data_IF_913873589227
#
_entry.id   IF_913873589227
#
_cell.length_a   1.000
_cell.length_b   1.000
_cell.length_c   1.000
_cell.angle_alpha   90.00
_cell.angle_beta   90.00
_cell.angle_gamma   90.00
#
_symmetry.space_group_name_H-M   'P 1'
#
loop_
_entity.id
_entity.type
_entity.pdbx_description
1 polymer ?
#
# COMPACT_ATOMS: atom_id res chain seq x y z
N UNK A 1 5.45 -45.86 53.65
CA UNK A 1 6.15 -44.67 52.58
C UNK A 1 5.34 -44.00 51.97
N UNK A 2 4.62 -42.88 52.93
CA UNK A 2 3.78 -41.79 52.19
C UNK A 2 4.81 -41.08 50.99
N UNK A 3 3.77 -41.07 49.60
CA UNK A 3 3.89 -40.55 48.81
C UNK A 3 3.70 -38.99 48.97
N UNK A 4 4.90 -37.95 49.12
CA UNK A 4 4.56 -36.71 49.31
C UNK A 4 3.45 -36.22 48.26
N UNK A 5 2.35 -35.25 48.88
CA UNK A 5 1.11 -34.88 47.79
C UNK A 5 1.59 -34.18 46.67
N UNK A 6 1.15 -34.95 45.77
CA UNK A 6 1.86 -34.14 44.46
C UNK A 6 1.51 -32.39 44.75
N UNK A 7 2.33 -32.01 44.62
CA UNK A 7 2.41 -30.28 44.68
C UNK A 7 1.60 -29.50 43.38
N UNK A 8 0.80 -28.90 44.29
CA UNK A 8 -0.19 -28.22 43.07
C UNK A 8 0.35 -27.88 42.03
N UNK A 9 -0.57 -27.81 40.82
CA UNK A 9 0.02 -27.38 39.90
C UNK A 9 0.49 -25.38 39.86
N UNK A 10 -0.51 -24.96 40.45
CA UNK A 10 0.35 -23.63 40.87
C UNK A 10 1.58 -23.41 41.93
N UNK A 11 1.80 -24.69 42.32
CA UNK A 11 3.21 -24.32 42.65
C UNK A 11 4.20 -24.45 42.23
N UNK A 12 3.75 -25.39 41.62
CA UNK A 12 4.77 -26.18 40.50
C UNK A 12 5.05 -24.76 39.43
N UNK A 13 4.37 -24.03 39.14
CA UNK A 13 4.64 -23.21 38.04
C UNK A 13 5.09 -22.17 38.30
N UNK A 14 5.02 -21.28 39.81
CA UNK A 14 5.63 -20.56 40.31
C UNK A 14 6.85 -20.41 40.66
N UNK A 15 7.28 -22.27 41.35
CA UNK A 15 8.58 -22.66 41.43
C UNK A 15 9.27 -22.82 39.82
N UNK A 16 8.91 -23.23 38.76
CA UNK A 16 9.75 -22.98 38.09
C UNK A 16 9.90 -21.59 37.31
N UNK A 17 8.86 -20.10 37.30
CA UNK A 17 8.98 -19.28 36.91
C UNK A 17 10.13 -18.80 37.72
N UNK A 18 10.05 -19.02 39.04
CA UNK A 18 10.94 -18.47 39.90
C UNK A 18 12.47 -19.13 40.14
N UNK A 19 12.39 -20.15 39.30
CA UNK A 19 13.98 -20.75 39.06
C UNK A 19 14.27 -20.11 38.04
N UNK A 20 13.48 -20.17 36.81
CA UNK A 20 13.87 -19.81 35.55
C UNK A 20 14.10 -18.12 35.52
N UNK A 21 13.38 -16.97 36.13
CA UNK A 21 14.16 -15.85 36.57
C UNK A 21 15.55 -15.92 36.98
N UNK A 22 15.96 -16.96 38.22
CA UNK A 22 17.10 -16.99 38.65
C UNK A 22 18.12 -17.73 37.50
N UNK A 23 17.88 -17.87 36.87
CA UNK A 23 18.96 -18.69 35.98
C UNK A 23 19.38 -20.02 36.03
N UNK A 24 18.38 -20.56 36.98
CA UNK A 24 18.43 -21.78 37.93
C UNK A 24 17.77 -22.87 36.71
N UNK A 25 18.28 -23.12 35.27
CA UNK A 25 17.77 -24.26 34.40
C UNK A 25 17.18 -25.03 34.70
N UNK A 26 17.90 -25.97 35.78
CA UNK A 26 18.25 -27.69 35.99
C UNK A 26 16.65 -27.36 37.14
N UNK A 27 16.52 -26.32 38.54
CA UNK A 27 15.62 -26.50 39.18
C UNK A 27 14.48 -26.12 37.98
N UNK A 28 14.25 -25.34 36.91
CA UNK A 28 12.92 -24.83 36.29
C UNK A 28 12.66 -25.70 35.11
N UNK A 29 13.45 -26.72 34.72
CA UNK A 29 13.24 -27.71 33.90
C UNK A 29 12.15 -28.84 34.75
N UNK A 30 12.55 -29.23 35.93
CA UNK A 30 12.37 -30.18 36.80
C UNK A 30 10.78 -29.60 37.67
N UNK A 31 10.75 -28.63 37.87
CA UNK A 31 9.76 -28.10 38.38
C UNK A 31 8.40 -27.64 36.91
N UNK A 32 8.77 -27.56 35.72
CA UNK A 32 7.84 -27.88 34.29
C UNK A 32 7.54 -29.38 34.41
N UNK A 33 8.61 -30.05 34.32
CA UNK A 33 8.42 -31.86 34.15
C UNK A 33 7.00 -32.12 35.09
N UNK A 34 7.46 -31.92 35.98
CA UNK A 34 6.51 -32.03 37.56
C UNK A 34 4.77 -31.41 37.13
N UNK A 35 4.61 -29.85 36.77
CA UNK A 35 3.55 -29.79 36.02
C UNK A 35 3.38 -30.56 35.38
N UNK A 36 3.52 -31.26 33.90
CA UNK A 36 3.17 -31.44 33.23
C UNK A 36 3.09 -33.15 33.42
N UNK A 37 2.84 -33.28 34.45
CA UNK A 37 2.46 -34.55 35.17
C UNK A 37 0.72 -34.17 35.45
N UNK A 38 0.63 -33.36 35.66
CA UNK A 38 -0.71 -32.72 36.30
C UNK A 38 -1.27 -32.02 35.20
N UNK A 39 -0.83 -31.51 34.16
CA UNK A 39 -1.36 -30.61 33.52
C UNK A 39 -0.38 -30.70 31.70
N UNK A 40 -0.45 -32.21 31.42
CA UNK A 40 0.02 -32.35 30.07
C UNK A 40 0.41 -31.43 29.03
N UNK A 41 -1.16 -30.67 28.67
CA UNK A 41 -1.30 -29.39 27.64
C UNK A 41 -0.24 -28.57 28.19
N UNK A 42 -0.29 -28.00 29.23
CA UNK A 42 0.81 -26.85 29.63
C UNK A 42 1.80 -26.29 28.64
N UNK A 43 0.84 -25.26 27.46
CA UNK A 43 1.74 -24.73 26.58
C UNK A 43 2.89 -24.07 26.95
N UNK A 44 3.44 -23.10 28.24
CA UNK A 44 4.31 -22.23 28.79
C UNK A 44 5.58 -23.61 28.74
N UNK A 45 5.48 -24.56 29.93
CA UNK A 45 6.11 -25.47 30.10
C UNK A 45 6.27 -26.41 29.31
N UNK A 46 5.73 -26.75 27.64
CA UNK A 46 5.97 -27.58 26.55
C UNK A 46 6.96 -26.75 25.62
N UNK A 47 6.87 -25.09 25.60
CA UNK A 47 8.01 -23.81 25.15
C UNK A 47 8.99 -24.12 25.70
N UNK A 48 9.01 -24.06 27.41
CA UNK A 48 10.24 -23.97 27.74
C UNK A 48 11.00 -25.26 27.83
N UNK A 49 10.38 -26.63 27.90
CA UNK A 49 11.45 -27.84 27.59
C UNK A 49 11.89 -27.62 26.10
N UNK A 50 11.04 -27.81 24.79
CA UNK A 50 11.64 -27.50 24.00
C UNK A 50 12.53 -26.64 23.61
N UNK A 51 12.80 -24.99 24.11
CA UNK A 51 14.17 -24.89 24.02
C UNK A 51 15.34 -25.34 24.72
N UNK A 52 15.22 -26.11 25.77
CA UNK A 52 15.90 -26.43 26.38
C UNK A 52 16.70 -28.21 25.84
N UNK A 53 15.63 -28.83 24.94
CA UNK A 53 15.93 -30.27 24.48
C UNK A 53 16.72 -29.25 22.79
N UNK A 54 16.35 -28.08 22.44
CA UNK A 54 16.93 -27.20 21.30
C UNK A 54 18.48 -27.31 21.69
N UNK A 55 18.80 -26.63 23.16
CA UNK A 55 19.99 -26.17 23.62
C UNK A 55 21.05 -27.67 23.25
N UNK A 56 20.21 -28.74 23.96
CA UNK A 56 20.79 -29.92 24.06
C UNK A 56 21.12 -30.81 22.50
N UNK A 57 20.81 -30.07 21.62
CA UNK A 57 20.78 -30.12 19.90
C UNK A 57 19.84 -31.83 19.94
N UNK A 58 19.11 -31.60 20.43
CA UNK A 58 17.64 -32.40 20.54
C UNK A 58 16.46 -32.08 19.72
N UNK A 59 16.75 -31.43 18.72
CA UNK A 59 15.80 -30.59 17.49
C UNK A 59 14.45 -31.31 17.33
N UNK A 60 14.56 -32.51 16.73
CA UNK A 60 13.49 -33.51 16.84
C UNK A 60 12.45 -33.48 18.36
N UNK A 61 12.96 -33.66 19.21
CA UNK A 61 11.98 -33.85 20.26
C UNK A 61 11.66 -32.19 20.86
N UNK A 62 12.25 -31.35 20.11
CA UNK A 62 11.69 -29.99 20.17
C UNK A 62 10.57 -29.28 19.59
N UNK A 63 10.64 -30.12 18.00
CA UNK A 63 9.78 -30.35 17.52
C UNK A 63 8.61 -31.22 17.72
N UNK A 64 8.61 -31.97 18.34
CA UNK A 64 7.15 -32.55 19.26
C UNK A 64 6.79 -31.91 20.31
N UNK A 65 7.24 -31.26 21.23
CA UNK A 65 7.23 -30.30 22.43
C UNK A 65 6.16 -29.19 21.81
N UNK A 66 6.87 -28.83 20.60
CA UNK A 66 5.80 -27.18 19.72
C UNK A 66 4.49 -27.95 19.04
N UNK A 67 4.44 -28.76 19.00
CA UNK A 67 3.43 -29.61 17.98
C UNK A 67 2.36 -29.54 19.69
N UNK A 68 3.01 -30.00 20.48
CA UNK A 68 2.14 -30.42 21.99
C UNK A 68 1.71 -29.19 22.07
N UNK A 69 2.37 -27.98 22.60
CA UNK A 69 1.98 -26.67 22.70
C UNK A 69 0.98 -25.83 21.27
N UNK A 70 1.27 -26.38 20.34
CA UNK A 70 0.38 -25.78 19.60
C UNK A 70 -0.87 -26.37 19.50
N UNK A 71 -1.09 -27.94 19.86
CA UNK A 71 -2.48 -28.21 19.89
C UNK A 71 -3.06 -27.32 21.66
N UNK A 72 -2.61 -27.46 22.12
CA UNK A 72 -3.00 -26.85 23.47
C UNK A 72 -3.20 -25.21 23.43
N UNK A 73 -2.30 -24.60 22.39
CA UNK A 73 -2.86 -23.16 22.22
C UNK A 73 -2.70 -22.83 20.46
N UNK A 74 -3.99 -23.39 19.76
CA UNK A 74 -3.80 -22.97 18.40
C UNK A 74 -3.73 -21.80 17.78
N UNK A 75 -4.34 -20.58 18.57
CA UNK A 75 -4.02 -18.94 18.22
C UNK A 75 -2.65 -18.69 19.07
N UNK A 76 -2.13 -18.88 19.22
CA UNK A 76 -0.95 -18.23 19.74
C UNK A 76 0.01 -18.43 18.10
N UNK A 77 0.54 -17.42 17.40
CA UNK A 77 1.57 -17.25 16.97
C UNK A 77 3.12 -17.29 17.23
N UNK A 78 3.14 -17.39 18.62
CA UNK A 78 4.79 -17.12 19.29
C UNK A 78 5.00 -18.89 19.40
N UNK A 79 4.43 -19.52 19.20
CA UNK A 79 4.37 -21.35 19.47
C UNK A 79 4.82 -21.37 17.91
N UNK A 80 4.23 -20.74 16.61
CA UNK A 80 4.22 -21.31 15.25
C UNK A 80 5.50 -20.64 14.95
N UNK A 81 5.87 -19.34 15.48
CA UNK A 81 7.14 -18.50 14.96
C UNK A 81 8.12 -19.59 15.69
N UNK A 82 7.84 -20.07 16.70
CA UNK A 82 9.31 -21.03 17.41
C UNK A 82 9.38 -22.20 17.25
N UNK A 83 8.15 -22.94 16.47
CA UNK A 83 8.33 -23.95 15.55
C UNK A 83 8.89 -24.29 14.39
N UNK A 84 8.73 -23.08 13.24
CA UNK A 84 9.72 -22.72 12.43
C UNK A 84 10.73 -22.53 12.98
N UNK A 85 11.65 -21.49 14.12
CA UNK A 85 12.41 -21.35 14.07
C UNK A 85 13.37 -22.93 14.38
N UNK A 86 13.19 -23.22 15.31
CA UNK A 86 13.41 -25.41 14.94
C UNK A 86 13.58 -26.04 14.14
N UNK A 87 12.21 -26.23 13.53
CA UNK A 87 12.30 -26.49 12.32
C UNK A 87 13.49 -26.12 11.00
N UNK A 88 13.52 -25.00 11.32
CA UNK A 88 14.65 -24.77 10.27
C UNK A 88 16.36 -25.02 10.55
N UNK A 89 16.24 -25.24 11.80
CA UNK A 89 17.37 -25.51 12.22
C UNK A 89 18.03 -26.78 12.20
N UNK A 90 16.28 -27.77 12.28
CA UNK A 90 16.54 -29.26 11.98
C UNK A 90 16.79 -29.71 10.35
N UNK A 91 16.46 -28.50 9.30
CA UNK A 91 16.98 -28.85 8.13
C UNK A 91 15.41 -28.93 7.68
N UNK A 92 14.14 -28.77 8.13
CA UNK A 92 13.23 -29.21 7.75
C UNK A 92 12.18 -27.74 6.89
N UNK A 93 12.83 -27.08 6.16
CA UNK A 93 12.64 -25.98 5.68
C UNK A 93 11.03 -25.74 5.33
N UNK A 94 10.47 -26.84 4.56
CA UNK A 94 8.87 -26.81 3.90
C UNK A 94 8.13 -26.68 5.07
N UNK A 95 8.35 -27.41 6.05
CA UNK A 95 7.76 -27.46 7.68
C UNK A 95 7.81 -25.89 8.00
N UNK A 96 8.92 -25.84 8.05
CA UNK A 96 9.36 -24.17 8.70
C UNK A 96 8.64 -23.02 7.99
N UNK A 97 7.99 -22.83 6.68
CA UNK A 97 7.55 -21.97 5.69
C UNK A 97 6.14 -22.28 6.65
N UNK A 98 5.37 -23.39 6.35
CA UNK A 98 4.27 -23.88 6.64
C UNK A 98 4.34 -23.45 8.38
N UNK A 99 4.38 -23.79 8.88
CA UNK A 99 4.77 -23.45 10.16
C UNK A 99 4.72 -21.72 10.72
N UNK A 100 5.13 -21.06 9.52
CA UNK A 100 5.44 -19.29 9.97
C UNK A 100 4.51 -19.11 9.12
N UNK A 101 3.35 -19.59 8.00
CA UNK A 101 2.85 -18.21 7.31
C UNK A 101 1.11 -19.05 8.01
N UNK A 102 1.15 -20.22 8.96
CA UNK A 102 0.13 -20.42 9.47
C UNK A 102 0.21 -19.39 11.02
N UNK A 103 1.13 -19.12 11.32
CA UNK A 103 1.81 -17.88 12.20
C UNK A 103 1.23 -16.40 11.94
N UNK A 104 1.45 -15.93 10.64
CA UNK A 104 1.33 -14.95 10.31
C UNK A 104 -0.39 -14.97 9.95
N UNK A 105 -1.00 -16.17 9.30
CA UNK A 105 -2.64 -15.64 9.59
C UNK A 105 -3.04 -15.47 11.17
N UNK A 106 -2.65 -15.80 12.24
CA UNK A 106 -2.94 -15.84 13.06
C UNK A 106 -2.48 -14.30 14.09
N UNK A 107 -0.68 -13.90 13.23
CA UNK A 107 -0.55 -12.74 13.64
C UNK A 107 0.09 -12.11 12.66
N UNK A 108 -0.50 -11.42 11.59
CA UNK A 108 0.09 -10.69 10.33
C UNK A 108 0.90 -9.64 10.73
N UNK A 109 0.65 -8.82 11.75
CA UNK A 109 2.00 -8.26 12.19
C UNK A 109 3.33 -8.55 12.47
N UNK A 110 3.15 -10.35 13.11
CA UNK A 110 4.48 -10.43 13.37
C UNK A 110 5.97 -10.25 12.44
N UNK A 111 6.43 -9.62 12.32
CA UNK A 111 7.70 -9.33 10.90
C UNK A 111 8.33 -9.79 11.49
N UNK A 112 8.72 -10.13 12.62
CA UNK A 112 10.13 -11.35 13.07
C UNK A 112 9.84 -12.84 12.08
N UNK A 113 8.85 -13.15 12.14
CA UNK A 113 8.15 -14.31 12.12
C UNK A 113 8.05 -14.36 10.60
N UNK A 114 8.29 -13.31 9.65
CA UNK A 114 7.77 -12.93 8.47
C UNK A 114 9.03 -12.94 7.80
N UNK A 115 10.28 -12.57 8.32
CA UNK A 115 11.61 -12.44 8.34
C UNK A 115 12.38 -14.14 8.40
N UNK A 116 11.74 -14.72 9.30
CA UNK A 116 11.58 -15.68 9.19
C UNK A 116 11.73 -16.89 8.24
N UNK A 117 10.39 -16.57 7.45
CA UNK A 117 9.75 -17.26 6.02
C UNK A 117 10.46 -17.02 5.49
N UNK A 118 11.16 -15.64 5.41
CA UNK A 118 11.91 -15.07 3.87
C UNK A 118 13.48 -15.95 3.97
N UNK A 119 14.07 -16.11 5.46
CA UNK A 119 15.54 -17.37 5.36
C UNK A 119 14.85 -18.40 4.74
N UNK A 120 13.89 -18.98 5.51
CA UNK A 120 13.23 -20.56 5.01
C UNK A 120 13.02 -20.52 3.39
N UNK A 121 12.23 -19.74 2.83
CA UNK A 121 12.16 -19.66 1.40
C UNK A 121 13.52 -19.39 0.41
N UNK A 122 14.38 -18.28 0.89
CA UNK A 122 15.71 -18.57 0.72
C UNK A 122 16.44 -19.48 0.29
N UNK A 123 16.38 -20.24 1.54
CA UNK A 123 17.36 -21.74 1.46
C UNK A 123 17.06 -22.66 0.64
N UNK A 124 15.63 -22.91 0.58
CA UNK A 124 15.11 -23.41 -0.58
C UNK A 124 14.97 -23.57 -1.89
N UNK A 125 15.73 -21.91 -2.09
CA UNK A 125 15.94 -21.30 -3.81
C UNK A 125 14.78 -20.85 -4.10
N UNK A 126 13.61 -20.82 -3.22
CA UNK A 126 12.13 -19.97 -3.86
C UNK A 126 12.71 -18.21 -3.67
N UNK A 127 13.13 -17.81 -4.63
CA UNK A 127 13.99 -16.17 -4.80
C UNK A 127 12.81 -15.14 -4.37
N UNK A 128 11.56 -15.77 -5.46
CA UNK A 128 10.69 -14.52 -5.26
C UNK A 128 9.75 -14.50 -4.42
N UNK A 129 9.34 -15.67 -3.80
CA UNK A 129 9.21 -15.92 -2.19
C UNK A 129 9.73 -15.27 -1.15
N UNK A 130 10.71 -15.32 -1.57
CA UNK A 130 11.89 -15.39 -0.48
C UNK A 130 11.98 -13.13 0.14
N UNK A 131 12.26 -13.03 -1.24
CA UNK A 131 11.93 -11.42 -1.65
C UNK A 131 10.78 -10.67 -1.27
N UNK A 132 9.26 -11.15 -1.60
CA UNK A 132 8.24 -10.45 -0.85
C UNK A 132 8.16 -11.03 0.43
N UNK A 133 8.21 -12.22 1.52
CA UNK A 133 8.63 -12.12 2.44
C UNK A 133 9.70 -11.11 3.36
N UNK A 134 10.62 -11.03 3.08
CA UNK A 134 11.16 -10.01 3.29
C UNK A 134 11.09 -8.41 3.38
N UNK A 135 10.49 -8.28 2.19
CA UNK A 135 9.65 -6.94 1.44
C UNK A 135 8.42 -6.70 2.96
N UNK A 136 7.83 -7.60 3.00
CA UNK A 136 6.69 -7.64 3.55
C UNK A 136 7.17 -7.57 5.28
N UNK A 137 8.36 -7.67 5.65
CA UNK A 137 8.41 -7.76 7.17
C UNK A 137 9.42 -6.95 7.25
N UNK A 138 10.02 -5.98 6.57
CA UNK A 138 10.96 -4.99 6.58
C UNK A 138 9.71 -3.83 6.93
N UNK A 139 8.74 -3.73 5.94
CA UNK A 139 7.64 -2.51 5.56
C UNK A 139 7.07 -2.62 6.52
N UNK A 140 6.29 -3.66 7.39
CA UNK A 140 5.56 -3.66 8.58
C UNK A 140 6.58 -3.52 10.11
N UNK A 141 7.80 -3.95 9.89
CA UNK A 141 8.69 -3.11 10.97
C UNK A 141 8.49 -1.62 11.20
N UNK A 142 9.24 -1.30 10.22
CA UNK A 142 9.34 0.39 9.73
C UNK A 142 8.00 1.00 9.98
N UNK A 143 6.68 0.73 9.82
CA UNK A 143 5.76 1.02 9.88
C UNK A 143 5.65 1.07 11.43
N UNK A 144 6.17 0.33 12.55
CA UNK A 144 6.38 0.20 13.95
C UNK A 144 7.17 0.73 14.64
N UNK A 145 8.24 1.72 13.88
CA UNK A 145 9.50 2.48 14.20
C UNK A 145 10.34 1.04 14.38
N UNK A 146 10.45 0.41 14.25
CA UNK A 146 11.40 -0.84 13.89
C UNK A 146 12.55 -0.53 12.69
N UNK A 147 13.59 -1.02 12.81
CA UNK A 147 14.53 -2.17 11.70
C UNK A 147 14.57 -0.80 10.58
N UNK A 148 14.90 0.74 11.52
CA UNK A 148 15.09 1.71 10.60
C UNK A 148 17.12 2.02 10.52
N UNK A 149 17.52 1.43 11.72
CA UNK A 149 18.71 1.64 11.62
C UNK A 149 19.19 0.26 12.65
N UNK A 150 20.72 0.33 13.40
CA UNK A 150 21.47 -0.51 14.18
C UNK A 150 20.67 0.14 15.52
N UNK A 151 19.91 1.12 15.81
CA UNK A 151 19.51 1.80 17.08
C UNK A 151 18.38 0.82 17.31
N UNK A 152 17.41 0.81 16.16
CA UNK A 152 16.08 0.10 16.46
C UNK A 152 15.76 -1.27 15.68
N UNK A 153 17.32 -1.76 15.91
CA UNK A 153 17.19 -3.49 15.62
C UNK A 153 17.93 -4.06 16.58
N UNK A 154 17.26 -5.10 17.03
CA UNK A 154 18.00 -5.84 18.36
C UNK A 154 19.29 -6.29 17.65
N UNK A 155 20.39 -6.44 18.61
CA UNK A 155 21.66 -6.58 18.19
C UNK A 155 21.69 -8.28 17.58
N UNK A 156 20.65 -8.87 17.91
CA UNK A 156 20.91 -10.51 17.12
C UNK A 156 20.31 -10.57 15.54
N UNK A 157 19.75 -9.83 15.33
CA UNK A 157 18.50 -9.44 14.02
C UNK A 157 19.59 -8.69 13.19
N UNK A 158 20.54 -7.84 13.51
CA UNK A 158 21.41 -6.83 12.44
C UNK A 158 21.70 -7.44 10.98
N UNK A 159 22.17 -8.66 11.48
CA UNK A 159 22.77 -8.92 9.84
C UNK A 159 21.56 -9.59 9.26
N UNK A 160 21.18 -10.15 9.97
CA UNK A 160 19.53 -11.26 9.29
C UNK A 160 18.87 -9.84 8.47
N UNK A 161 18.26 -8.64 8.97
CA UNK A 161 17.90 -7.66 8.57
C UNK A 161 18.73 -7.11 7.52
N UNK A 162 19.53 -6.70 7.43
CA UNK A 162 20.77 -6.24 6.47
C UNK A 162 21.12 -6.81 5.07
N UNK A 163 20.74 -8.01 5.84
CA UNK A 163 21.12 -8.85 4.45
C UNK A 163 19.47 -9.11 3.86
N UNK A 164 18.11 -9.03 5.07
CA UNK A 164 16.95 -8.92 3.53
C UNK A 164 16.72 -7.55 3.20
N UNK A 165 17.22 -6.32 3.48
CA UNK A 165 17.54 -5.04 2.61
C UNK A 165 17.97 -5.12 1.89
N UNK A 166 19.29 -5.99 1.54
CA UNK A 166 19.84 -6.26 0.16
C UNK A 166 19.32 -6.66 -0.84
N UNK A 167 19.07 -8.05 -0.13
CA UNK A 167 17.96 -8.75 -1.04
C UNK A 167 17.25 -8.67 -1.47
N UNK A 168 16.18 -7.72 -0.82
CA UNK A 168 14.83 -7.19 -1.76
C UNK A 168 15.37 -6.00 -2.43
N UNK A 169 16.17 -5.10 -2.02
CA UNK A 169 17.09 -4.27 -3.18
C UNK A 169 17.28 -4.81 -4.56
N UNK A 170 18.04 -5.83 -4.29
CA UNK A 170 18.62 -6.12 -5.56
C UNK A 170 17.62 -7.10 -6.37
N UNK A 171 16.52 -7.60 -5.57
CA UNK A 171 15.30 -8.38 -6.41
C UNK A 171 14.55 -7.60 -7.04
N UNK A 172 14.30 -6.60 -6.30
CA UNK A 172 13.40 -6.01 -6.93
C UNK A 172 13.93 -5.13 -8.14
N UNK A 173 15.38 -4.11 -8.10
CA UNK A 173 16.18 -4.09 -9.16
C UNK A 173 15.85 -4.47 -10.64
N UNK A 174 16.24 -5.94 -9.93
CA UNK A 174 16.01 -7.50 -11.25
C UNK A 174 14.79 -7.58 -11.75
N UNK A 175 13.56 -7.48 -11.37
CA UNK A 175 12.14 -7.19 -11.28
C UNK A 175 11.90 -6.62 -12.03
N UNK A 176 11.87 -5.15 -11.86
CA UNK A 176 11.74 -3.94 -12.68
C UNK A 176 12.64 -3.47 -13.68
N UNK A 177 14.02 -4.38 -13.71
CA UNK A 177 14.30 -4.16 -15.09
C UNK A 177 14.10 -5.12 -15.79
N UNK A 178 13.75 -6.40 -15.71
CA UNK A 178 12.90 -7.00 -16.69
C UNK A 178 11.61 -6.90 -17.08
N UNK A 179 10.81 -6.18 -16.32
CA UNK A 179 9.83 -5.22 -17.34
C UNK A 179 10.18 -4.71 -18.04
N UNK A 180 11.24 -3.62 -18.15
CA UNK A 180 11.39 -2.16 -18.64
C UNK A 180 12.52 -3.22 -19.98
N UNK A 181 13.22 -4.41 -19.83
CA UNK A 181 14.29 -4.73 -20.76
C UNK A 181 13.33 -5.18 -21.78
N UNK A 182 12.46 -5.30 -22.28
CA UNK A 182 11.69 -5.25 -24.26
C UNK A 182 11.30 -3.53 -24.65
N UNK A 183 11.27 -3.12 -23.65
CA UNK A 183 10.94 -1.74 -23.92
C UNK A 183 12.18 -1.03 -24.38
N UNK A 184 13.26 -1.16 -23.46
CA UNK A 184 14.50 -0.98 -23.79
C UNK A 184 15.03 -1.58 -26.09
N UNK A 185 14.72 -2.91 -25.85
CA UNK A 185 15.00 -3.54 -27.16
C UNK A 185 13.63 -2.93 -28.55
N UNK A 186 12.62 -2.77 -27.87
CA UNK A 186 12.26 -1.73 -28.97
C UNK A 186 12.13 -0.56 -29.50
N UNK A 187 12.41 0.37 -28.55
CA UNK A 187 12.75 2.31 -28.67
C UNK A 187 14.07 2.32 -28.89
N UNK A 188 15.12 1.54 -27.93
CA UNK A 188 16.11 1.75 -27.82
C UNK A 188 16.89 2.65 -26.14
N UNK A 189 17.57 1.91 -25.80
CA UNK A 189 18.04 2.36 -24.41
C UNK A 189 18.38 3.60 -24.27
N UNK A 190 18.27 4.51 -24.69
CA UNK A 190 19.08 5.90 -25.22
C UNK A 190 17.52 6.68 -25.14
N UNK A 191 16.35 6.40 -25.59
CA UNK A 191 14.89 6.95 -25.29
C UNK A 191 14.57 6.84 -23.73
N UNK A 192 14.79 5.39 -23.38
CA UNK A 192 14.79 5.53 -21.65
C UNK A 192 15.53 5.61 -20.71
N UNK A 193 16.49 6.57 -21.45
CA UNK A 193 17.56 7.32 -19.82
C UNK A 193 16.69 7.73 -18.75
N UNK A 194 15.96 7.99 -18.97
CA UNK A 194 15.21 9.04 -18.17
C UNK A 194 14.12 7.82 -17.37
N UNK A 195 13.58 6.63 -17.94
CA UNK A 195 12.52 5.73 -17.25
C UNK A 195 13.94 5.36 -16.31
N UNK A 196 15.30 5.05 -16.81
CA UNK A 196 16.15 4.32 -16.06
C UNK A 196 16.29 5.14 -14.35
N UNK A 197 16.66 6.46 -14.77
CA UNK A 197 16.75 7.20 -13.72
C UNK A 197 15.37 7.66 -12.96
N UNK A 198 14.62 7.13 -13.49
CA UNK A 198 13.07 7.26 -12.67
C UNK A 198 12.64 5.60 -11.50
N UNK A 199 13.34 4.80 -12.01
CA UNK A 199 13.36 3.40 -11.44
C UNK A 199 14.50 3.73 -10.15
N UNK A 200 15.62 4.16 -10.62
CA UNK A 200 16.75 4.18 -9.82
C UNK A 200 16.19 5.20 -8.22
N UNK A 201 15.57 6.23 -9.29
CA UNK A 201 15.11 7.20 -7.95
C UNK A 201 13.88 6.41 -6.90
N UNK A 202 12.81 5.54 -8.02
CA UNK A 202 12.09 4.74 -7.24
C UNK A 202 12.15 3.61 -6.16
N UNK A 203 13.62 3.21 -6.47
CA UNK A 203 14.06 2.25 -5.62
C UNK A 203 15.32 3.01 -4.54
N UNK A 204 15.38 4.13 -4.41
CA UNK A 204 16.06 4.49 -3.84
C UNK A 204 17.49 4.72 -3.97
N UNK A 205 18.37 4.15 -5.17
CA UNK A 205 19.92 4.39 -5.13
C UNK A 205 19.80 5.59 -5.90
N UNK A 206 19.14 6.43 -6.29
CA UNK A 206 19.35 8.11 -6.48
C UNK A 206 18.47 8.96 -5.76
N UNK A 207 18.55 10.10 -5.08
CA UNK A 207 17.76 10.86 -4.60
C UNK A 207 17.06 11.91 -5.87
N UNK A 208 16.21 11.77 -5.67
CA UNK A 208 15.33 12.89 -6.66
C UNK A 208 15.83 14.46 -6.23
N UNK A 209 16.08 14.86 -7.77
CA UNK A 209 16.56 16.35 -7.43
C UNK A 209 15.16 17.55 -8.34
N UNK A 210 14.29 17.52 -7.58
CA UNK A 210 12.88 18.47 -8.25
C UNK A 210 13.31 19.98 -8.25
N UNK A 211 12.93 20.15 -9.44
CA UNK A 211 13.24 21.82 -10.00
C UNK A 211 12.59 22.67 -9.10
N UNK A 212 11.47 22.26 -8.82
CA UNK A 212 10.43 23.21 -7.68
C UNK A 212 10.46 22.27 -6.55
N UNK A 213 10.85 23.32 -5.22
CA UNK A 213 10.50 22.05 -4.12
C UNK A 213 9.18 22.47 -3.70
N UNK A 214 8.19 22.93 -4.22
CA UNK A 214 6.84 23.47 -4.09
C UNK A 214 6.22 21.47 -4.64
N UNK A 215 6.75 21.02 -4.88
CA UNK A 215 6.29 20.01 -6.09
C UNK A 215 6.82 18.59 -4.80
N UNK A 216 5.70 17.60 -4.66
CA UNK A 216 5.78 16.55 -3.82
C UNK A 216 5.39 15.31 -4.81
N UNK A 217 5.68 14.29 -4.97
CA UNK A 217 4.71 13.66 -5.50
C UNK A 217 4.79 12.49 -4.18
N UNK A 218 3.83 11.66 -3.94
CA UNK A 218 3.42 10.72 -2.77
C UNK A 218 4.26 9.31 -3.71
N UNK A 219 4.34 9.06 -4.52
CA UNK A 219 4.55 7.88 -5.08
C UNK A 219 5.41 7.63 -5.84
N UNK A 220 5.23 7.78 -7.47
CA UNK A 220 6.72 8.00 -8.52
C UNK A 220 7.01 9.62 -8.61
N UNK A 221 8.14 9.49 -8.46
CA UNK A 221 8.81 10.97 -9.68
C UNK A 221 8.86 10.71 -10.71
N UNK A 222 8.98 11.46 -11.67
CA UNK A 222 9.71 10.98 -13.06
C UNK A 222 11.02 12.02 -13.60
N UNK A 223 12.20 12.31 -13.93
CA UNK A 223 12.90 13.15 -13.62
C UNK A 223 12.66 14.03 -15.12
N UNK A 224 12.81 14.99 -15.43
CA UNK A 224 13.63 16.44 -16.51
C UNK A 224 12.55 16.40 -17.36
N UNK A 225 11.01 16.04 -16.40
CA UNK A 225 9.77 16.87 -16.83
C UNK A 225 9.55 18.15 -16.57
N UNK A 226 9.72 19.34 -17.16
CA UNK A 226 9.52 20.65 -15.98
C UNK A 226 8.28 20.54 -14.78
N UNK A 227 8.99 21.01 -13.77
CA UNK A 227 7.85 21.24 -13.63
C UNK A 227 7.18 22.76 -13.15
N UNK A 228 5.88 22.57 -13.40
CA UNK A 228 4.48 23.85 -13.57
C UNK A 228 3.27 23.07 -12.99
N UNK A 229 2.79 24.25 -12.37
CA UNK A 229 1.69 24.24 -11.46
C UNK A 229 0.05 24.10 -12.16
N UNK A 230 0.20 25.06 -13.65
CA UNK A 230 -0.37 24.87 -14.52
C UNK A 230 0.02 24.62 -16.27
N UNK A 231 -0.56 23.86 -16.62
CA UNK A 231 0.28 24.14 -18.03
C UNK A 231 -0.89 24.55 -18.90
N UNK A 232 -0.18 25.44 -20.32
CA UNK A 232 -1.13 25.70 -21.42
C UNK A 232 -1.99 24.67 -22.09
N UNK A 233 -2.95 25.70 -22.62
CA UNK A 233 -3.93 24.59 -23.26
C UNK A 233 -3.31 24.12 -24.67
N UNK A 234 -2.72 25.20 -24.90
CA UNK A 234 -1.87 24.15 -26.56
C UNK A 234 -1.27 22.71 -26.55
N UNK A 235 -0.83 22.69 -25.25
CA UNK A 235 -0.38 21.14 -25.10
C UNK A 235 -1.17 20.12 -24.68
N UNK A 236 -2.56 20.59 -25.05
CA UNK A 236 -3.21 19.55 -25.14
C UNK A 236 -4.49 19.82 -26.25
N UNK A 237 -4.07 19.51 -27.55
CA UNK A 237 -5.10 19.42 -28.45
C UNK A 237 -6.25 18.59 -28.72
N UNK A 238 -6.06 17.65 -28.06
CA UNK A 238 -7.37 16.82 -27.81
C UNK A 238 -8.31 17.48 -27.16
N UNK A 239 -8.01 18.24 -26.12
CA UNK A 239 -8.95 18.63 -25.42
C UNK A 239 -9.81 19.83 -25.93
N UNK A 240 -9.50 20.46 -27.01
CA UNK A 240 -10.59 20.98 -27.62
C UNK A 240 -11.95 20.69 -28.02
N UNK A 241 -11.87 18.83 -28.24
CA UNK A 241 -13.25 18.13 -28.57
C UNK A 241 -13.92 18.27 -27.44
N UNK A 242 -13.47 18.16 -26.28
CA UNK A 242 -14.03 18.25 -24.79
C UNK A 242 -15.00 19.69 -25.04
N UNK A 243 -14.18 21.10 -24.93
CA UNK A 243 -14.41 21.96 -25.07
C UNK A 243 -15.88 22.50 -25.65
N UNK A 244 -15.57 21.71 -26.82
CA UNK A 244 -16.73 22.21 -27.85
C UNK A 244 -17.99 21.67 -28.01
N UNK A 245 -17.45 19.89 -27.26
CA UNK A 245 -19.03 19.28 -26.55
C UNK A 245 -19.49 19.84 -25.44
N UNK A 246 -18.92 21.17 -25.19
CA UNK A 246 -19.91 21.55 -23.00
C UNK A 246 -21.13 21.22 -23.25
N UNK A 247 -22.14 21.57 -24.35
CA UNK A 247 -23.15 21.68 -24.37
C UNK A 247 -23.86 20.22 -24.08
N UNK A 248 -23.44 18.63 -24.44
CA UNK A 248 -23.95 17.65 -25.05
C UNK A 248 -23.22 17.16 -23.55
N UNK A 249 -22.27 17.55 -22.89
CA UNK A 249 -21.88 16.99 -21.74
C UNK A 249 -22.56 17.70 -20.39
N UNK A 250 -23.04 18.95 -20.77
CA UNK A 250 -23.98 19.28 -19.52
C UNK A 250 -25.62 19.17 -19.80
N UNK A 251 -25.89 18.42 -20.69
CA UNK A 251 -27.29 18.02 -20.95
C UNK A 251 -27.40 16.52 -19.97
N UNK A 252 -26.20 15.62 -20.44
CA UNK A 252 -26.23 14.47 -19.90
C UNK A 252 -26.20 14.44 -18.13
N UNK A 253 -25.18 15.51 -17.98
CA UNK A 253 -25.12 15.78 -16.35
C UNK A 253 -25.83 16.07 -15.65
N UNK A 254 -26.67 17.35 -16.14
CA UNK A 254 -28.20 17.48 -15.63
C UNK A 254 -29.22 16.30 -15.51
N UNK A 255 -29.31 15.20 -16.34
CA UNK A 255 -29.83 14.44 -15.72
C UNK A 255 -29.34 13.42 -14.73
N UNK A 256 -28.18 13.41 -14.91
CA UNK A 256 -26.91 12.65 -13.94
C UNK A 256 -27.81 13.19 -12.16
N UNK A 257 -27.81 14.76 -12.75
CA UNK A 257 -28.20 15.58 -10.97
C UNK A 257 -29.18 15.67 -10.83
N UNK A 258 -30.77 15.07 -11.71
CA UNK A 258 -31.90 14.95 -11.50
C UNK A 258 -32.43 13.33 -10.69
N UNK A 259 -31.64 12.43 -10.67
CA UNK A 259 -31.03 11.03 -10.04
C UNK A 259 -30.07 11.32 -9.36
N UNK A 260 -29.82 12.32 -8.45
CA UNK A 260 -28.25 12.47 -7.95
C UNK A 260 -28.05 11.37 -6.68
N UNK A 261 -29.18 10.92 -6.03
CA UNK A 261 -29.23 9.91 -5.01
C UNK A 261 -29.06 8.44 -5.25
N UNK A 262 -29.21 8.29 -6.70
CA UNK A 262 -28.99 6.75 -7.66
C UNK A 262 -27.47 6.80 -8.11
N UNK A 263 -26.66 7.99 -8.42
CA UNK A 263 -26.26 7.88 -9.32
C UNK A 263 -24.68 8.70 -8.96
N UNK A 264 -24.84 9.54 -7.70
CA UNK A 264 -23.44 9.94 -6.77
C UNK A 264 -23.40 9.01 -6.04
N UNK A 265 -21.93 9.04 -5.67
CA UNK A 265 -21.21 7.96 -4.34
C UNK A 265 -20.57 9.49 -4.06
N UNK A 266 -20.07 9.23 -2.51
CA UNK A 266 -18.86 10.34 -2.19
C UNK A 266 -17.56 9.87 -2.71
N UNK A 267 -16.99 11.07 -3.12
CA UNK A 267 -15.26 10.45 -3.65
C UNK A 267 -14.59 9.91 -3.15
N UNK A 268 -14.50 10.19 -1.75
CA UNK A 268 -13.39 9.26 -1.09
C UNK A 268 -13.83 8.02 -0.47
N UNK A 269 -14.98 7.80 -0.98
CA UNK A 269 -15.49 6.02 -1.02
C UNK A 269 -16.68 6.24 0.31
N UNK A 270 -17.26 5.04 0.68
CA UNK A 270 -18.42 4.65 1.97
C UNK A 270 -17.41 4.17 3.52
N UNK A 271 -16.01 3.41 2.97
CA UNK A 271 -15.37 2.77 3.86
C UNK A 271 -13.95 4.02 4.54
N UNK A 272 -14.08 4.90 3.64
CA UNK A 272 -12.91 6.10 4.23
C UNK A 272 -13.33 6.68 5.27
N UNK A 273 -13.11 6.11 6.53
CA UNK A 273 -14.19 6.64 7.81
C UNK A 273 -14.13 7.72 7.96
N UNK A 274 -14.78 8.06 8.72
CA UNK A 274 -14.92 9.96 8.71
C UNK A 274 -13.87 10.51 9.20
N UNK A 275 -12.60 10.18 9.78
CA UNK A 275 -11.40 10.50 9.64
C UNK A 275 -10.75 11.24 9.04
N UNK A 276 -10.46 10.26 8.11
CA UNK A 276 -10.26 10.57 6.41
C UNK A 276 -10.82 11.60 5.85
N UNK A 277 -12.09 11.88 5.68
CA UNK A 277 -12.97 12.96 5.04
C UNK A 277 -12.86 14.24 6.01
N UNK A 278 -12.76 13.90 7.20
CA UNK A 278 -12.28 15.02 8.11
C UNK A 278 -11.11 15.91 7.88
N UNK A 279 -9.84 15.05 7.35
CA UNK A 279 -8.59 15.37 7.23
C UNK A 279 -8.57 15.56 5.93
N UNK A 280 -9.68 15.81 4.56
CA UNK A 280 -9.94 16.55 3.81
C UNK A 280 -10.83 17.41 3.15
N UNK A 281 -11.95 17.43 4.03
CA UNK A 281 -13.21 18.53 3.68
C UNK A 281 -13.12 19.53 5.37
N UNK A 282 -12.98 20.82 4.35
CA UNK A 282 -13.41 21.83 5.77
C UNK A 282 -14.92 22.61 4.78
N UNK A 283 -15.70 22.59 5.79
CA UNK A 283 -17.16 23.61 5.55
C UNK A 283 -16.99 25.16 6.15
N UNK A 284 -17.11 26.30 4.96
CA UNK A 284 -17.39 27.47 5.26
C UNK A 284 -18.64 27.82 5.72
N UNK A 285 -19.60 27.14 5.55
CA UNK A 285 -21.21 27.46 5.90
C UNK A 285 -21.81 26.58 6.94
N UNK A 286 -23.10 26.59 7.14
CA UNK A 286 -23.86 26.16 7.70
C UNK A 286 -24.41 24.56 7.78
N UNK A 287 -23.92 24.10 6.36
CA UNK A 287 -24.23 22.99 5.56
C UNK A 287 -22.77 22.11 6.15
N UNK A 288 -22.76 21.43 5.93
CA UNK A 288 -22.11 19.60 5.90
C UNK A 288 -21.38 19.56 4.32
N UNK A 289 -19.91 20.09 4.29
CA UNK A 289 -19.34 19.37 3.37
C UNK A 289 -19.44 18.56 2.21
N UNK A 290 -19.38 18.36 1.17
CA UNK A 290 -19.78 16.82 0.47
C UNK A 290 -19.03 17.02 -0.63
N UNK A 291 -18.20 16.26 -1.05
CA UNK A 291 -17.69 15.47 -2.40
C UNK A 291 -18.01 14.40 -3.08
N UNK A 292 -19.05 14.50 -4.28
CA UNK A 292 -19.70 13.70 -4.33
C UNK A 292 -19.15 13.31 -5.58
N UNK A 293 -19.08 12.13 -6.21
CA UNK A 293 -18.79 11.61 -7.84
C UNK A 293 -20.03 10.58 -8.56
N UNK A 294 -19.65 10.99 -9.70
CA UNK A 294 -20.00 9.96 -11.01
C UNK A 294 -19.06 9.51 -11.69
N UNK A 295 -18.29 8.34 -11.52
CA UNK A 295 -17.30 7.62 -12.08
C UNK A 295 -17.59 7.00 -13.54
N UNK A 296 -17.07 7.53 -14.70
CA UNK A 296 -16.77 6.11 -15.97
C UNK A 296 -15.40 6.06 -15.46
N UNK A 297 -14.46 6.28 -15.27
CA UNK A 297 -13.66 5.00 -14.73
C UNK A 297 -12.78 5.68 -13.06
N UNK A 298 -12.45 4.34 -12.51
CA UNK A 298 -11.98 4.67 -11.25
C UNK A 298 -11.05 3.52 -11.11
N UNK A 299 -10.12 3.91 -10.76
CA UNK A 299 -8.74 2.71 -10.66
C UNK A 299 -8.27 2.20 -12.08
N UNK A 300 -8.85 2.63 -13.14
CA UNK A 300 -9.01 1.99 -14.74
C UNK A 300 -9.85 1.46 -14.73
N UNK A 301 -10.74 0.67 -13.75
CA UNK A 301 -12.05 0.40 -13.67
C UNK A 301 -12.69 0.85 -14.75
N UNK A 302 -13.62 0.98 -16.03
CA UNK A 302 -14.53 1.22 -16.50
C UNK A 302 -16.04 0.88 -15.29
N UNK A 303 -17.21 1.78 -15.38
CA UNK A 303 -18.39 1.78 -15.50
C UNK A 303 -19.74 1.67 -16.14
N UNK A 304 -19.42 0.94 -16.48
CA UNK A 304 -20.80 0.50 -17.86
C UNK A 304 -22.09 0.86 -17.70
N UNK A 305 -22.59 0.69 -16.54
CA UNK A 305 -23.85 1.78 -16.07
C UNK A 305 -23.94 3.00 -16.24
N UNK A 306 -23.05 3.68 -15.24
CA UNK A 306 -22.73 5.04 -16.08
C UNK A 306 -22.23 5.27 -16.94
N UNK A 307 -21.45 4.52 -17.76
CA UNK A 307 -21.46 5.08 -18.85
C UNK A 307 -22.53 5.25 -20.30
N UNK A 308 -23.31 3.95 -19.68
CA UNK A 308 -24.57 3.88 -20.55
C UNK A 308 -26.38 4.83 -20.26
N UNK A 309 -25.29 5.76 -19.23
CA UNK A 309 -26.61 6.75 -18.85
C UNK A 309 -26.04 8.54 -19.45
N UNK A 310 -24.79 8.34 -19.59
CA UNK A 310 -24.09 9.37 -20.28
C UNK A 310 -23.00 8.95 -21.71
N UNK A 311 -23.96 8.22 -22.70
CA UNK A 311 -22.97 7.76 -23.96
C UNK A 311 -22.26 8.56 -24.88
N UNK A 312 -23.10 9.72 -24.79
CA UNK A 312 -22.17 10.76 -25.56
C UNK A 312 -21.02 11.58 -24.47
N UNK A 313 -21.04 11.40 -23.26
CA UNK A 313 -19.69 11.60 -22.63
C UNK A 313 -18.81 10.46 -22.53
N UNK A 314 -19.13 9.31 -22.62
CA UNK A 314 -18.43 8.64 -22.60
C UNK A 314 -17.82 8.01 -24.01
N UNK A 315 -18.46 8.13 -25.08
CA UNK A 315 -17.61 7.90 -26.36
C UNK A 315 -16.79 9.13 -26.63
N UNK A 316 -16.69 10.98 -25.91
CA UNK A 316 -15.72 11.22 -26.28
C UNK A 316 -14.78 11.09 -25.21
N UNK A 317 -14.76 10.61 -23.70
CA UNK A 317 -13.68 10.26 -23.04
C UNK A 317 -13.27 8.91 -23.72
N UNK A 318 -13.87 7.76 -24.02
CA UNK A 318 -12.87 6.70 -24.67
C UNK A 318 -12.07 7.34 -26.06
N UNK A 319 -12.08 8.48 -26.54
CA UNK A 319 -12.01 8.50 -27.29
C UNK A 319 -10.42 9.69 -27.30
N UNK A 320 -10.09 10.43 -26.12
CA UNK A 320 -8.89 11.01 -25.49
C UNK A 320 -7.69 10.31 -25.39
N UNK A 321 -6.34 10.32 -25.45
CA UNK A 321 -5.61 9.65 -25.25
C UNK A 321 -5.15 10.25 -23.60
N UNK A 322 -6.40 9.19 -23.20
CA UNK A 322 -6.28 9.19 -21.54
C UNK A 322 -4.87 8.63 -20.75
N UNK A 323 -4.72 8.80 -19.46
CA UNK A 323 -3.68 7.89 -19.28
C UNK A 323 -4.67 6.36 -18.47
N UNK A 324 -3.85 5.33 -19.25
CA UNK A 324 -4.25 4.26 -18.81
C UNK A 324 -3.01 3.21 -17.87
N UNK A 325 -3.56 2.72 -17.18
CA UNK A 325 -2.57 2.03 -16.65
C UNK A 325 -3.54 1.25 -15.04
N UNK A 326 -3.04 -0.39 -15.77
CA UNK A 326 -4.30 -1.25 -14.75
C UNK A 326 -4.12 -1.10 -13.07
N UNK A 327 -5.52 -1.28 -12.83
CA UNK A 327 -5.54 -0.77 -11.67
C UNK A 327 -5.29 0.29 -10.93
N UNK A 328 -5.21 1.41 -12.15
CA UNK A 328 -4.55 2.77 -11.05
C UNK A 328 -5.06 4.02 -12.12
N UNK A 329 -5.25 3.57 -13.58
CA UNK A 329 -5.79 4.88 -14.52
C UNK A 329 -6.47 4.37 -15.58
N UNK A 330 -7.81 5.31 -15.85
CA UNK A 330 -7.90 6.76 -15.87
C UNK A 330 -8.72 6.88 -14.60
N UNK A 331 -8.76 8.12 -14.28
CA UNK A 331 -9.71 8.12 -13.13
C UNK A 331 -10.87 9.21 -14.02
N UNK A 332 -11.54 9.37 -14.35
CA UNK A 332 -12.76 10.24 -15.18
C UNK A 332 -14.17 9.81 -14.51
N UNK A 333 -14.54 11.54 -14.19
CA UNK A 333 -15.59 11.70 -13.17
C UNK A 333 -15.98 12.89 -13.42
N UNK A 334 -17.41 12.98 -13.41
CA UNK A 334 -17.94 14.63 -13.04
C UNK A 334 -18.15 14.39 -11.38
N UNK A 335 -17.06 15.52 -10.52
CA UNK A 335 -16.51 15.85 -9.42
C UNK A 335 -18.26 16.44 -9.21
N UNK A 336 -18.94 17.02 -8.32
CA UNK A 336 -19.46 17.36 -7.79
C UNK A 336 -19.26 17.99 -6.24
N UNK A 337 -19.15 19.32 -6.36
CA UNK A 337 -18.90 19.69 -5.20
C UNK A 337 -20.04 20.73 -4.44
N UNK A 338 -20.93 20.20 -3.31
CA UNK A 338 -21.92 21.07 -2.57
C UNK A 338 -21.37 22.03 -2.21
N UNK A 339 -22.39 22.99 -2.19
CA UNK A 339 -22.52 24.59 -0.96
C UNK A 339 -21.83 24.54 0.16
N UNK A 340 -20.60 25.42 0.37
CA UNK A 340 -19.67 25.54 1.14
C UNK A 340 -18.68 24.82 1.90
N UNK A 341 -18.48 23.69 0.65
CA UNK A 341 -17.77 22.43 0.79
C UNK A 341 -15.76 23.10 -0.10
N UNK A 342 -14.93 23.01 1.06
CA UNK A 342 -13.93 23.26 1.25
C UNK A 342 -12.67 21.67 0.52
N UNK A 343 -12.34 21.49 -0.37
CA UNK A 343 -11.46 20.56 -0.62
C UNK A 343 -10.02 21.10 0.52
N UNK A 344 -9.43 20.20 1.18
CA UNK A 344 -8.46 20.99 2.34
C UNK A 344 -7.08 20.62 0.97
N UNK A 345 -5.96 21.56 1.44
CA UNK A 345 -4.61 20.68 1.25
C UNK A 345 -3.91 19.97 0.77
N UNK A 346 -3.88 18.76 -0.50
CA UNK A 346 -3.44 17.93 -0.62
C UNK A 346 -2.59 17.71 -1.56
N UNK A 347 -2.27 15.91 -2.04
CA UNK A 347 -0.62 16.56 -3.11
C UNK A 347 -1.63 15.08 -3.99
N UNK A 348 -1.05 14.54 -5.12
CA UNK A 348 -0.97 13.73 -6.19
C UNK A 348 0.19 12.65 -5.87
N UNK A 349 0.15 11.47 -6.81
CA UNK A 349 0.90 10.53 -6.66
C UNK A 349 2.09 10.41 -7.41
N UNK A 350 2.09 11.25 -9.12
CA UNK A 350 3.08 11.17 -9.76
C UNK A 350 2.80 12.15 -10.64
N UNK A 351 4.07 12.68 -11.46
CA UNK A 351 4.39 13.79 -12.18
C UNK A 351 3.82 13.32 -13.51
N UNK A 352 3.84 11.87 -13.35
CA UNK A 352 3.81 12.03 -14.90
C UNK A 352 2.06 11.55 -15.39
N UNK A 353 1.26 11.90 -14.56
CA UNK A 353 -0.06 11.91 -14.94
C UNK A 353 -0.54 13.64 -14.57
N UNK A 354 -1.35 14.15 -14.94
CA UNK A 354 -1.59 15.38 -15.15
C UNK A 354 -2.76 15.35 -14.76
N UNK A 355 -3.73 16.21 -14.10
CA UNK A 355 -5.25 16.20 -13.94
C UNK A 355 -5.88 17.58 -15.01
N UNK A 356 -6.91 17.14 -15.65
CA UNK A 356 -7.51 18.16 -16.20
C UNK A 356 -9.30 17.85 -15.77
N UNK A 357 -9.62 19.30 -15.70
CA UNK A 357 -11.05 19.88 -15.11
C UNK A 357 -11.59 20.54 -16.30
N UNK A 358 -12.49 19.89 -17.06
CA UNK A 358 -13.81 21.21 -17.72
C UNK A 358 -14.71 21.19 -16.86
N UNK A 359 -14.75 22.54 -16.75
CA UNK A 359 -15.92 23.14 -15.80
C UNK A 359 -17.04 22.94 -16.08
N UNK A 360 -18.49 22.55 -15.66
CA UNK A 360 -19.61 22.27 -16.44
C UNK A 360 -20.90 23.17 -15.85
N UNK A 361 -20.18 23.46 -14.17
CA UNK A 361 -21.38 24.48 -13.68
C UNK A 361 -20.36 24.97 -12.33
N UNK A 362 -20.42 26.08 -12.78
CA UNK A 362 -19.43 26.72 -11.34
C UNK A 362 -20.11 28.22 -11.23
N UNK A 363 -20.55 27.83 -10.16
CA UNK A 363 -21.20 29.26 -9.26
C UNK A 363 -20.29 30.41 -8.61
N UNK A 364 -20.45 31.79 -8.47
CA UNK A 364 -19.85 32.30 -8.09
C UNK A 364 -18.82 32.05 -7.03
N UNK A 365 -17.09 32.80 -6.43
CA UNK A 365 -16.49 32.22 -5.52
C UNK A 365 -15.94 30.58 -5.62
N UNK A 366 -15.81 30.09 -6.66
CA UNK A 366 -15.23 28.77 -6.70
C UNK A 366 -14.01 29.14 -7.32
N UNK A 367 -13.52 28.07 -6.62
CA UNK A 367 -11.56 27.70 -7.47
C UNK A 367 -10.75 27.05 -7.08
N UNK A 368 -9.67 26.93 -7.60
CA UNK A 368 -8.89 25.91 -7.35
C UNK A 368 -7.42 26.67 -6.97
N UNK A 369 -6.50 26.17 -5.85
CA UNK A 369 -5.54 26.76 -5.80
C UNK A 369 -4.26 25.80 -6.11
N UNK A 370 -2.97 25.63 -6.51
CA UNK A 370 -2.03 24.89 -6.84
C UNK A 370 -0.67 25.42 -6.80
N UNK A 371 0.01 25.15 -5.79
CA UNK A 371 1.49 25.58 -5.86
C UNK A 371 1.39 26.62 -5.32
N UNK A 372 0.17 27.30 -4.42
CA UNK A 372 -0.26 28.85 -4.42
C UNK A 372 -0.51 29.88 -5.31
N UNK A 373 -0.94 29.52 -6.75
CA UNK A 373 -1.38 30.01 -7.83
C UNK A 373 -2.69 29.42 -7.85
N UNK A 374 -4.08 30.71 -7.57
CA UNK A 374 -5.28 30.33 -7.56
C UNK A 374 -5.57 30.64 -9.06
N UNK A 375 -6.49 29.56 -9.73
CA UNK A 375 -7.39 29.66 -10.89
C UNK A 375 -8.47 29.85 -10.42
N UNK A 376 -8.98 30.96 -10.96
CA UNK A 376 -10.49 30.79 -11.40
C UNK A 376 -11.41 30.38 -12.13
N UNK A 377 -12.24 29.53 -12.14
CA UNK A 377 -13.06 28.52 -12.95
C UNK A 377 -13.77 29.12 -14.09
N UNK A 378 -13.51 28.85 -15.41
CA UNK A 378 -14.02 29.30 -16.78
C UNK A 378 -15.10 28.18 -17.13
N UNK A 379 -16.29 28.68 -17.23
CA UNK A 379 -16.88 27.37 -17.76
C UNK A 379 -16.93 26.96 -19.03
N UNK A 380 -16.68 25.82 -19.12
CA UNK A 380 -16.77 25.03 -20.67
C UNK A 380 -15.16 25.02 -21.08
N UNK A 381 -14.23 25.97 -20.47
CA UNK A 381 -12.90 25.77 -21.08
C UNK A 381 -11.85 25.13 -20.06
N UNK A 382 -11.24 24.08 -19.95
CA UNK A 382 -10.09 23.02 -19.52
C UNK A 382 -9.45 23.79 -19.34
N UNK A 383 -9.07 23.42 -17.96
CA UNK A 383 -7.05 23.57 -17.48
C UNK A 383 -6.86 22.08 -16.99
N UNK A 384 -5.29 22.37 -16.93
CA UNK A 384 -5.00 21.18 -16.43
C UNK A 384 -3.90 21.91 -15.59
N UNK A 385 -3.45 21.07 -14.46
CA UNK A 385 -2.92 20.90 -13.21
C UNK A 385 -1.71 19.85 -13.07
N UNK A 386 -0.39 20.15 -12.39
CA UNK A 386 0.12 19.14 -11.95
C UNK A 386 -0.34 18.61 -10.44
N UNK A 387 -1.17 18.09 -10.18
CA UNK A 387 -1.58 17.51 -8.48
C UNK A 387 -0.57 17.36 -7.91
N UNK A 388 0.46 16.98 -8.17
CA UNK A 388 1.94 16.80 -7.14
C UNK A 388 2.33 18.04 -6.62
N UNK A 389 1.87 19.23 -7.01
CA UNK A 389 1.79 20.18 -6.10
C UNK A 389 0.94 20.29 -5.30
N UNK A 390 0.89 20.81 -3.69
CA UNK A 390 -0.15 20.92 -2.99
C UNK A 390 -0.92 21.87 -3.73
N UNK A 391 -2.61 20.98 -3.65
CA UNK A 391 -3.62 21.96 -4.43
C UNK A 391 -4.68 21.72 -3.27
N UNK A 392 -5.58 22.51 -3.55
CA UNK A 392 -7.09 23.07 -2.76
C UNK A 392 -8.05 23.38 -3.40
N UNK A 393 -9.02 23.10 -3.69
CA UNK A 393 -10.29 23.21 -4.34
C UNK A 393 -11.51 24.00 -3.18
N UNK A 394 -12.31 25.05 -4.23
CA UNK A 394 -13.71 25.32 -2.99
C UNK A 394 -14.77 25.81 -3.78
N UNK A 395 -15.92 25.84 -3.08
CA UNK A 395 -17.38 26.03 -3.61
C UNK A 395 -17.70 26.69 -2.40
N UNK A 396 -17.57 28.30 -2.43
CA UNK A 396 -17.81 29.19 -1.05
C UNK A 396 -19.53 29.68 -1.35
N UNK A 397 -20.15 29.27 -3.02
CA UNK A 397 -21.20 29.59 -3.18
C UNK A 397 -22.44 28.92 -2.24
N UNK A 398 -23.74 29.31 -2.73
CA UNK A 398 -24.88 28.75 -2.03
C UNK A 398 -25.50 27.51 -3.13
N UNK A 399 -24.94 27.48 -4.12
CA UNK A 399 -24.88 26.95 -5.52
C UNK A 399 -23.85 25.16 -5.41
N UNK A 400 -24.52 24.31 -6.69
CA UNK A 400 -23.62 23.20 -6.81
C UNK A 400 -22.41 23.24 -7.56
N UNK A 401 -21.47 23.16 -7.40
CA UNK A 401 -20.47 23.56 -8.46
C UNK A 401 -19.84 21.73 -9.12
N UNK A 402 -20.10 21.78 -10.06
CA UNK A 402 -19.67 20.45 -10.76
C UNK A 402 -18.78 20.96 -12.07
N UNK A 403 -17.32 19.88 -12.40
CA UNK A 403 -16.37 19.74 -12.99
C UNK A 403 -16.62 18.36 -13.53
N UNK A 404 -16.36 18.03 -14.80
CA UNK A 404 -15.64 16.85 -15.65
C UNK A 404 -14.18 16.92 -15.35
N UNK A 405 -13.80 15.57 -14.66
CA UNK A 405 -12.13 15.31 -14.26
C UNK A 405 -11.65 14.49 -15.31
N UNK A 406 -10.50 14.23 -15.99
CA UNK A 406 -10.08 13.18 -16.40
C UNK A 406 -8.29 13.15 -16.23
N UNK A 407 -7.94 12.11 -16.09
CA UNK A 407 -6.33 11.85 -16.17
C UNK A 407 -5.21 12.33 -17.41
N UNK A 408 -5.14 12.77 -17.88
CA UNK A 408 -4.17 13.25 -19.51
C UNK A 408 -2.47 13.28 -18.70
N UNK A 409 -1.83 12.14 -20.02
CA UNK A 409 -0.80 12.16 -19.62
C UNK A 409 0.25 13.77 -19.69
N UNK A 410 1.43 13.33 -18.82
CA UNK A 410 2.18 14.87 -19.01
C UNK A 410 2.78 15.02 -20.51
N UNK A 411 2.58 16.06 -21.02
CA UNK A 411 3.38 16.30 -22.30
C UNK A 411 4.36 15.90 -22.86
N UNK A 412 5.61 16.13 -21.21
CA UNK A 412 6.34 16.28 -21.53
C UNK A 412 7.46 14.49 -21.57
N UNK A 413 6.43 13.65 -21.41
CA UNK A 413 7.03 12.06 -22.13
C UNK A 413 6.33 11.55 -23.34
N UNK A 414 7.47 10.92 -23.73
CA UNK A 414 7.39 10.00 -24.95
C UNK A 414 6.35 9.06 -25.45
N UNK A 415 6.38 8.57 -26.37
CA UNK A 415 5.42 7.42 -26.18
C UNK A 415 6.19 6.48 -25.13
N UNK A 416 7.54 5.95 -25.75
CA UNK A 416 8.13 5.08 -25.16
C UNK A 416 8.49 5.33 -23.45
N UNK A 417 8.10 6.61 -23.11
CA UNK A 417 8.10 6.84 -21.62
C UNK A 417 6.75 6.65 -20.83
N UNK A 418 5.91 6.78 -21.80
CA UNK A 418 4.56 6.50 -21.23
C UNK A 418 4.05 4.89 -21.47
N UNK A 419 4.50 4.33 -22.03
CA UNK A 419 4.56 2.83 -22.41
C UNK A 419 5.34 2.37 -21.45
N UNK A 420 6.21 2.59 -20.84
CA UNK A 420 7.58 1.97 -19.63
C UNK A 420 6.61 2.43 -18.04
N UNK A 421 6.19 3.69 -18.21
CA UNK A 421 5.42 4.55 -16.79
C UNK A 421 3.99 3.35 -16.53
N UNK A 422 3.76 2.79 -17.98
CA UNK A 422 2.31 1.83 -17.77
C UNK A 422 2.71 0.56 -17.10
N UNK A 423 3.76 -0.01 -17.94
CA UNK A 423 4.47 -0.74 -17.12
C UNK A 423 5.22 -1.69 -16.31
N UNK A 424 5.82 -0.40 -15.37
CA UNK A 424 6.23 -0.19 -14.15
C UNK A 424 5.21 0.14 -12.92
N UNK A 425 4.56 0.79 -13.45
CA UNK A 425 3.45 1.40 -12.22
C UNK A 425 2.49 -0.02 -12.32
N UNK A 426 2.01 -0.77 -12.99
CA UNK A 426 1.78 -1.95 -12.96
C UNK A 426 1.98 -3.25 -12.25
N UNK A 427 3.58 -3.25 -12.58
CA UNK A 427 4.45 -4.51 -11.93
C UNK A 427 4.59 -4.00 -10.55
N UNK A 428 4.91 -2.64 -10.26
CA UNK A 428 5.19 -2.15 -8.86
C UNK A 428 4.03 -2.43 -8.21
N UNK A 429 3.08 -2.26 -8.45
CA UNK A 429 1.02 -2.59 -7.99
C UNK A 429 0.80 -3.98 -7.90
N UNK A 430 1.35 -4.83 -8.57
CA UNK A 430 1.46 -6.56 -8.30
C UNK A 430 2.42 -6.78 -7.12
N UNK A 431 3.54 -6.08 -7.54
CA UNK A 431 4.63 -6.78 -6.37
C UNK A 431 3.83 -6.14 -4.82
N UNK A 432 3.49 -4.78 -4.97
CA UNK A 432 3.13 -4.51 -3.32
C UNK A 432 2.17 -5.73 -3.12
N UNK A 433 0.99 -6.03 -3.61
CA UNK A 433 0.05 -6.48 -3.36
C UNK A 433 0.18 -7.88 -3.12
N UNK A 434 1.20 -8.33 -3.55
CA UNK A 434 1.70 -9.58 -3.61
C UNK A 434 2.48 -9.81 -2.33
N UNK A 435 3.11 -8.81 -1.62
CA UNK A 435 3.63 -8.66 -0.31
C UNK A 435 2.76 -8.51 0.64
N UNK A 436 1.17 -8.07 0.58
CA UNK A 436 0.64 -7.49 0.93
C UNK A 436 -0.26 -8.97 1.67
N UNK A 437 -0.67 -9.77 0.82
CA UNK A 437 -1.80 -11.03 0.80
C UNK A 437 -1.02 -12.13 1.44
N UNK A 438 0.32 -11.65 2.41
CA UNK A 438 0.63 -12.26 3.78
C UNK A 438 0.01 -12.06 4.91
N UNK A 439 -0.79 -11.27 5.17
CA UNK A 439 -1.88 -10.61 5.92
C UNK A 439 -3.06 -10.22 5.37
N UNK A 440 -4.32 -10.43 6.11
CA UNK A 440 -5.46 -10.77 5.14
C UNK A 440 -5.86 -9.06 5.10
N UNK A 441 -5.97 -8.61 4.14
CA UNK A 441 -6.12 -6.99 3.24
C UNK A 441 -7.44 -6.77 4.25
N UNK A 442 -7.59 -5.88 5.10
CA UNK A 442 -8.14 -4.80 5.69
C UNK A 442 -8.98 -3.94 4.54
N UNK A 443 -8.65 -4.25 3.45
CA UNK A 443 -9.39 -3.63 2.20
C UNK A 443 -10.68 -3.75 1.57
N UNK A 444 -11.61 -3.70 1.71
CA UNK A 444 -12.61 -3.60 1.74
C UNK A 444 -13.57 -2.46 1.64
#
# INVERSE_FOLDING_TARGET
MNKPSPASPAICREQALAAWQRGDMAMAEQAFLRLLETQPDDAEALQFLATRQLGRGDAEHAIELLFAAHRAQPQDAAILHRLGEVQMLAGELEAAADSLRQGLQVAPGMFVARLRLGVALEQQGRRHEAMLAYFGAIDVAQAQGRWLDDATTAPGLRDAVKHAVRYVAAGRRELFDAVIEPLRQRYGRSELTRVDQCLAIYLGEQAAVLPDPRQHPKFLYFPGIPSRTFYPRERFPAHARLEAAVDVIREELRAVLSHAQDDLVPFLGTNSGEAVAAQLLGSSGAQEAAWDAFFFYRHGVRHDMQCARCPRTSALLDSMPLVRVRDHAPETLYSVLRPGTHILPHRGVTNTRLVTHLPLIVPPDCALRVGGETHVWEEGRCVTFDDTFEHEAWNRSDQTRVVLILDSWNPDLSEAEQAAVTDLVAAIGDFNRSSETAAPSLKS
#
